data_IF_182390581582
#
_entry.id   IF_182390581582
#
_cell.length_a   1.000
_cell.length_b   1.000
_cell.length_c   1.000
_cell.angle_alpha   90.00
_cell.angle_beta   90.00
_cell.angle_gamma   90.00
#
_symmetry.space_group_name_H-M   'P 1'
#
loop_
_entity.id
_entity.type
_entity.pdbx_description
1 polymer ?
#
# COMPACT_ATOMS: atom_id res chain seq x y z
N UNK A 1 9.15 -12.55 -26.80
CA UNK A 1 8.91 -10.99 -26.25
C UNK A 1 7.96 -10.92 -24.96
N UNK A 2 8.50 -11.29 -23.70
CA UNK A 2 8.23 -11.00 -22.26
C UNK A 2 7.76 -9.78 -22.01
N UNK A 3 6.46 -8.90 -22.41
CA UNK A 3 6.02 -8.14 -21.45
C UNK A 3 6.37 -8.11 -19.77
N UNK A 4 7.49 -6.64 -20.14
CA UNK A 4 7.29 -6.50 -17.98
C UNK A 4 6.18 -5.73 -17.86
N UNK A 5 5.26 -7.36 -17.07
CA UNK A 5 4.09 -6.69 -16.35
C UNK A 5 4.17 -5.04 -16.05
N UNK A 6 3.64 -4.39 -16.39
CA UNK A 6 3.71 -2.73 -15.72
C UNK A 6 4.11 -2.43 -14.39
N UNK A 7 4.99 -2.23 -13.98
CA UNK A 7 5.10 -2.50 -12.46
C UNK A 7 4.44 -1.72 -11.95
N UNK A 8 3.85 -0.50 -12.32
CA UNK A 8 2.91 0.56 -11.95
C UNK A 8 1.30 -0.11 -11.64
N UNK A 9 0.77 -0.80 -13.09
CA UNK A 9 -0.11 -1.50 -12.53
C UNK A 9 -0.21 -2.68 -11.33
N UNK A 10 1.23 -3.16 -11.19
CA UNK A 10 1.23 -3.97 -10.46
C UNK A 10 0.72 -3.80 -9.02
N UNK A 11 2.17 -2.50 -8.66
CA UNK A 11 1.69 -1.60 -7.23
C UNK A 11 0.25 -1.33 -7.56
N UNK A 12 -0.67 -0.76 -8.15
CA UNK A 12 -1.98 -0.65 -7.94
C UNK A 12 -2.82 -1.55 -7.46
N UNK A 13 -2.35 -2.66 -8.17
CA UNK A 13 -3.05 -4.19 -7.46
C UNK A 13 -3.07 -4.45 -6.79
N UNK A 14 -2.10 -4.28 -6.02
CA UNK A 14 -1.43 -4.40 -4.58
C UNK A 14 -2.00 -3.54 -3.92
N UNK A 15 -2.02 -2.36 -4.44
CA UNK A 15 -2.91 -1.63 -2.96
C UNK A 15 -4.32 -1.61 -3.24
N UNK A 16 -5.20 -1.94 -4.11
CA UNK A 16 -5.90 -2.35 -4.26
C UNK A 16 -7.03 -3.60 -3.58
N UNK A 17 -6.28 -4.63 -3.44
CA UNK A 17 -6.20 -5.80 -3.17
C UNK A 17 -5.73 -5.76 -1.64
N UNK A 18 -4.75 -5.09 -0.88
CA UNK A 18 -4.96 -4.60 0.57
C UNK A 18 -6.10 -2.99 1.00
N UNK A 19 -6.29 -2.73 0.56
CA UNK A 19 -7.62 -2.01 0.46
C UNK A 19 -8.81 -3.07 0.90
N UNK A 20 -8.66 -3.84 -0.46
CA UNK A 20 -9.88 -5.04 -0.44
C UNK A 20 -10.39 -5.89 1.37
N UNK A 21 -8.41 -6.34 1.55
CA UNK A 21 -8.34 -6.89 2.55
C UNK A 21 -8.46 -5.97 3.85
N UNK A 22 -8.49 -5.12 4.12
CA UNK A 22 -8.84 -3.68 5.38
C UNK A 22 -10.61 -4.14 5.31
N UNK A 23 -11.45 -3.87 4.35
CA UNK A 23 -12.75 -4.13 4.26
C UNK A 23 -13.34 -5.47 4.72
N UNK A 24 -12.49 -6.22 4.16
CA UNK A 24 -13.26 -7.50 5.04
C UNK A 24 -12.50 -7.69 6.37
N UNK A 25 -11.81 -6.89 7.16
CA UNK A 25 -11.55 -7.39 8.90
C UNK A 25 -13.38 -6.10 9.08
N UNK A 26 -13.67 -6.83 10.30
CA UNK A 26 -14.70 -6.69 11.45
C UNK A 26 -14.52 -4.84 11.32
N UNK A 27 -15.70 -4.18 11.14
CA UNK A 27 -15.89 -2.85 11.17
C UNK A 27 -15.19 -1.85 12.04
N UNK A 28 -14.89 -2.52 13.50
CA UNK A 28 -14.47 -1.82 14.89
C UNK A 28 -12.53 -1.94 14.71
N UNK A 29 -12.14 -2.83 13.80
CA UNK A 29 -10.60 -3.31 13.47
C UNK A 29 -10.33 -1.83 13.36
N UNK A 30 -10.68 -0.97 12.30
CA UNK A 30 -10.31 0.50 11.68
C UNK A 30 -10.63 1.74 12.65
N UNK A 31 -11.54 1.45 14.20
CA UNK A 31 -12.26 2.44 14.57
C UNK A 31 -10.43 2.94 15.03
N UNK A 32 -10.70 4.80 14.94
CA UNK A 32 -9.69 5.61 14.84
C UNK A 32 -8.92 5.44 13.58
N UNK A 33 -8.84 4.94 12.90
CA UNK A 33 -7.83 5.25 11.61
C UNK A 33 -8.71 5.63 9.95
N UNK A 34 -10.31 5.70 10.05
CA UNK A 34 -11.11 5.99 9.08
C UNK A 34 -10.45 6.76 8.37
N UNK A 35 -9.56 7.79 8.77
CA UNK A 35 -9.22 9.39 8.19
C UNK A 35 -7.96 8.41 7.04
N UNK A 36 -7.33 7.94 7.73
CA UNK A 36 -6.05 7.57 7.06
C UNK A 36 -6.44 6.63 6.09
N UNK A 37 -7.60 5.22 6.10
CA UNK A 37 -7.92 4.47 5.38
C UNK A 37 -8.65 5.05 4.20
N UNK A 38 -9.63 6.28 4.47
CA UNK A 38 -10.45 6.85 3.87
C UNK A 38 -9.24 7.70 2.48
N UNK A 39 -7.80 8.03 2.79
CA UNK A 39 -6.71 9.03 2.32
C UNK A 39 -5.69 7.53 1.35
N UNK A 40 -5.61 6.46 2.00
CA UNK A 40 -5.41 5.37 1.03
C UNK A 40 -6.46 4.89 -0.23
N UNK A 41 -7.31 4.69 0.42
CA UNK A 41 -8.78 4.41 -0.78
C UNK A 41 -9.23 5.68 -1.76
N UNK A 42 -8.59 6.89 -1.74
CA UNK A 42 -8.88 7.67 -2.65
C UNK A 42 -7.85 8.04 -3.20
N UNK A 43 -6.16 7.22 -2.81
CA UNK A 43 -5.09 7.47 -3.44
C UNK A 43 -5.14 6.53 -4.60
N UNK A 44 -5.43 5.22 -4.12
CA UNK A 44 -5.67 4.10 -4.83
C UNK A 44 -6.56 3.78 -6.09
N UNK A 45 -8.07 4.59 -5.55
CA UNK A 45 -9.10 5.25 -6.81
C UNK A 45 -8.08 5.83 -8.13
N UNK A 46 -7.57 6.66 -7.57
CA UNK A 46 -6.42 7.77 -8.22
C UNK A 46 -5.46 7.07 -8.93
N UNK A 47 -4.88 6.10 -8.29
CA UNK A 47 -3.83 5.39 -8.54
C UNK A 47 -2.07 6.21 -8.20
N UNK A 48 -2.64 6.94 -7.12
CA UNK A 48 -1.77 7.91 -6.70
C UNK A 48 -0.45 7.19 -5.80
N UNK A 49 -0.70 6.05 -5.86
CA UNK A 49 0.26 4.98 -4.93
C UNK A 49 1.46 5.22 -4.34
N UNK A 50 2.15 6.02 -5.53
CA UNK A 50 3.65 6.37 -5.40
C UNK A 50 4.05 7.67 -4.65
N UNK A 51 2.80 8.16 -3.88
CA UNK A 51 3.14 9.04 -3.06
C UNK A 51 3.47 8.67 -1.84
N UNK A 52 4.23 9.97 -0.56
CA UNK A 52 4.39 9.37 0.54
C UNK A 52 2.85 9.61 1.50
N UNK A 53 2.03 10.28 0.88
CA UNK A 53 0.97 10.27 1.45
C UNK A 53 0.38 8.62 1.69
N UNK A 54 0.21 8.06 0.49
CA UNK A 54 -0.18 6.69 0.62
C UNK A 54 1.05 5.35 1.73
N UNK A 55 2.23 5.99 1.38
CA UNK A 55 2.65 5.27 2.46
C UNK A 55 2.83 5.33 4.00
N UNK A 56 2.48 7.08 4.06
CA UNK A 56 2.48 7.39 5.11
C UNK A 56 1.51 6.80 6.04
N UNK A 57 -0.20 7.26 5.17
CA UNK A 57 -1.99 6.54 5.97
C UNK A 57 -1.43 5.25 6.14
N UNK A 58 -1.28 4.68 4.82
CA UNK A 58 -0.84 3.22 5.27
C UNK A 58 -0.05 2.62 6.50
N UNK A 59 1.44 3.07 7.02
CA UNK A 59 1.83 3.12 7.94
C UNK A 59 0.60 3.68 9.29
N UNK A 60 0.29 4.21 9.29
CA UNK A 60 -0.62 4.55 10.57
C UNK A 60 -1.25 4.10 10.67
N UNK A 61 -2.02 3.35 9.47
CA UNK A 61 -3.13 1.89 9.74
C UNK A 61 -2.25 0.78 10.00
N UNK A 62 -1.10 0.45 9.41
CA UNK A 62 -0.17 -0.32 10.04
C UNK A 62 -0.07 -0.68 11.91
N UNK A 63 0.03 0.60 11.67
CA UNK A 63 0.56 1.20 13.72
C UNK A 63 -0.85 0.56 14.49
N UNK A 64 -1.60 0.95 14.17
CA UNK A 64 -3.34 0.97 14.87
C UNK A 64 -3.63 -0.47 14.76
N UNK A 65 -3.31 -1.63 13.89
CA UNK A 65 -3.73 -2.98 13.81
C UNK A 65 -2.99 -4.02 14.65
N UNK A 66 -1.20 -2.76 14.57
CA UNK A 66 -0.70 -3.92 15.20
C UNK A 66 -0.45 -3.81 17.09
N UNK A 67 -1.92 -2.87 17.74
CA UNK A 67 -2.18 -2.85 19.18
C UNK A 67 -3.08 -3.73 19.04
N UNK A 68 -4.20 -3.80 18.13
CA UNK A 68 -5.03 -5.01 18.20
C UNK A 68 -4.45 -6.43 18.96
N UNK A 69 -5.09 -6.75 19.62
CA UNK A 69 -4.94 -8.38 20.15
C UNK A 69 -5.73 -9.50 19.38
N UNK A 70 -5.49 -9.97 18.77
CA UNK A 70 -6.12 -11.28 17.23
C UNK A 70 -6.72 -12.25 18.24
N UNK A 71 -7.91 -12.23 17.87
CA UNK A 71 -8.30 -13.49 18.60
C UNK A 71 -9.27 -14.58 17.29
N UNK A 72 -8.73 -15.42 17.55
CA UNK A 72 -9.50 -16.99 16.83
C UNK A 72 -9.35 -16.46 15.00
N UNK A 73 -10.65 -17.02 14.53
CA UNK A 73 -10.36 -16.47 12.92
C UNK A 73 -9.44 -15.23 12.82
N UNK A 74 -10.19 -14.09 13.18
CA UNK A 74 -10.08 -12.49 12.89
C UNK A 74 -8.51 -12.79 12.89
N UNK A 75 -7.67 -13.78 13.79
CA UNK A 75 -6.26 -13.04 13.86
C UNK A 75 -5.92 -13.24 12.35
N UNK A 76 -5.99 -14.76 11.78
CA UNK A 76 -5.60 -14.42 10.25
C UNK A 76 -6.01 -13.79 9.63
N UNK A 77 -7.14 -13.01 9.46
CA UNK A 77 -7.48 -12.25 8.25
C UNK A 77 -6.60 -10.61 8.65
N UNK A 78 -6.89 -10.31 9.95
CA UNK A 78 -6.03 -9.10 10.73
C UNK A 78 -3.96 -9.40 10.23
N UNK A 79 -3.64 -10.48 10.19
CA UNK A 79 -2.03 -10.90 9.91
C UNK A 79 -2.42 -10.47 8.52
N UNK A 80 -2.99 -11.52 7.42
CA UNK A 80 -2.99 -10.95 5.94
C UNK A 80 -3.55 -9.57 5.37
N UNK A 81 -4.13 -9.15 6.17
CA UNK A 81 -4.33 -7.37 6.12
C UNK A 81 -2.90 -6.81 6.39
N UNK A 82 -2.69 -7.04 7.40
CA UNK A 82 -1.54 -6.78 7.66
C UNK A 82 -0.08 -6.67 6.53
N UNK A 83 -0.04 -7.94 6.33
CA UNK A 83 0.72 -8.26 5.39
C UNK A 83 0.38 -7.67 3.61
N UNK A 84 -0.80 -7.70 3.39
CA UNK A 84 -0.98 -6.80 1.81
C UNK A 84 -0.63 -6.07 2.49
N UNK A 85 -1.00 -4.87 3.29
CA UNK A 85 -0.87 -3.43 3.06
C UNK A 85 0.90 -3.33 3.68
N UNK A 86 1.26 -3.76 4.15
CA UNK A 86 2.93 -3.43 4.55
C UNK A 86 3.34 -3.87 2.81
N UNK A 87 3.29 -4.66 1.87
CA UNK A 87 4.10 -5.36 0.65
C UNK A 87 3.06 -4.30 -0.47
N UNK A 88 2.34 -3.97 -0.10
CA UNK A 88 2.13 -2.81 -0.92
C UNK A 88 2.68 -1.20 -1.03
N UNK A 89 2.74 -1.12 0.36
CA UNK A 89 3.64 0.08 0.71
C UNK A 89 5.27 -0.26 0.33
N UNK A 90 5.57 -0.80 0.71
CA UNK A 90 7.39 -1.53 0.22
C UNK A 90 7.16 -1.31 -1.50
N UNK A 91 6.39 -2.13 -2.11
CA UNK A 91 6.14 -2.05 -3.39
C UNK A 91 6.15 -0.53 -4.05
N UNK A 92 5.51 0.42 -3.86
CA UNK A 92 5.19 1.57 -3.76
C UNK A 92 6.42 2.68 -3.23
N UNK A 93 7.46 1.95 -2.12
CA UNK A 93 8.92 2.51 -2.19
C UNK A 93 9.63 2.33 -2.99
N UNK A 94 9.34 0.83 -3.37
CA UNK A 94 10.79 0.28 -4.43
C UNK A 94 10.38 0.98 -5.48
N UNK A 95 9.20 1.26 -6.26
CA UNK A 95 9.02 1.89 -6.86
C UNK A 95 9.02 3.26 -7.78
N UNK A 96 9.07 4.22 -6.61
CA UNK A 96 9.41 5.26 -6.80
C UNK A 96 10.79 5.64 -6.83
N UNK A 97 11.60 4.27 -5.82
CA UNK A 97 12.88 4.82 -6.08
C UNK A 97 13.59 4.09 -7.77
N UNK A 98 12.79 3.49 -7.95
CA UNK A 98 13.18 2.71 -9.39
C UNK A 98 13.43 4.08 -10.49
N UNK A 99 11.48 4.75 -10.15
CA UNK A 99 11.53 5.73 -11.25
C UNK A 99 12.73 7.02 -11.29
N UNK A 100 12.81 7.56 -8.97
CA UNK A 100 14.02 8.45 -9.63
C UNK A 100 15.37 8.17 -9.92
N UNK A 101 16.24 6.45 -9.57
CA UNK A 101 17.08 6.32 -10.63
C UNK A 101 16.70 6.53 -12.07
N UNK A 102 16.28 5.69 -12.55
CA UNK A 102 15.70 6.03 -14.24
C UNK A 102 15.41 7.58 -14.15
N UNK A 103 15.17 8.49 -13.73
CA UNK A 103 15.55 9.89 -14.06
C UNK A 103 16.50 10.49 -14.27
N UNK A 104 17.46 10.05 -12.78
CA UNK A 104 18.57 10.60 -12.73
C UNK A 104 19.79 10.00 -13.92
N UNK A 105 19.14 8.72 -14.51
CA UNK A 105 20.15 7.99 -15.17
C UNK A 105 19.79 8.70 -16.77
N UNK A 106 18.70 8.95 -17.08
CA UNK A 106 18.17 9.70 -17.99
C UNK A 106 19.03 11.17 -18.61
N UNK A 107 19.03 11.94 -17.22
CA UNK A 107 19.52 13.07 -17.27
C UNK A 107 21.12 13.08 -17.70
N UNK A 108 21.62 11.99 -16.71
CA UNK A 108 22.85 12.01 -16.94
C UNK A 108 23.53 11.48 -18.68
N UNK A 109 22.71 10.92 -19.56
CA UNK A 109 23.01 10.13 -20.94
C UNK A 109 22.70 11.42 -21.72
N UNK A 110 21.72 12.44 -21.22
CA UNK A 110 21.35 14.05 -22.31
C UNK A 110 22.24 15.10 -21.80
N UNK A 111 23.65 15.09 -21.50
CA UNK A 111 24.29 15.73 -20.96
C UNK A 111 26.21 15.35 -21.42
#
# INVERSE_FOLDING_TARGET
MFQQPNRIDDVNTMAREAIDALYALPVDALRGAEFDRDICERLVVKGDVFGADFREAGAEILRLLARIEPEGRFARDLDSAMRRLRDAINASYSAAVAFGAERATSTQRAA
#
